data_IF_036311618423
#
_entry.id   IF_036311618423
#
_cell.length_a   1.000
_cell.length_b   1.000
_cell.length_c   1.000
_cell.angle_alpha   90.00
_cell.angle_beta   90.00
_cell.angle_gamma   90.00
#
_symmetry.space_group_name_H-M   'P 1'
#
loop_
_entity.id
_entity.type
_entity.pdbx_description
1 polymer ?
#
# COMPACT_ATOMS: atom_id res chain seq x y z
N UNK A 1 -0.07 13.04 -15.80
CA UNK A 1 -1.35 13.05 -15.32
C UNK A 1 -1.58 13.08 -13.64
N UNK A 2 -1.21 13.99 -13.05
CA UNK A 2 -2.09 14.02 -11.50
C UNK A 2 -3.59 13.55 -11.65
N UNK A 3 -3.44 12.67 -11.03
CA UNK A 3 -4.97 12.68 -10.64
C UNK A 3 -5.42 13.23 -9.32
N UNK A 4 -6.60 14.14 -9.55
CA UNK A 4 -7.15 14.65 -8.21
C UNK A 4 -7.90 13.47 -7.46
N UNK A 5 -7.34 12.55 -7.18
CA UNK A 5 -7.92 11.38 -6.51
C UNK A 5 -7.85 11.90 -4.59
N UNK A 6 -8.92 12.59 -4.02
CA UNK A 6 -9.22 12.61 -2.94
C UNK A 6 -10.17 11.29 -2.86
N UNK A 7 -9.39 10.18 -2.32
CA UNK A 7 -9.68 8.90 -2.12
C UNK A 7 -10.94 9.23 -1.06
N UNK A 8 -12.51 9.17 -1.58
CA UNK A 8 -13.57 9.32 -0.64
C UNK A 8 -13.50 8.40 0.48
N UNK A 9 -12.99 7.10 0.78
CA UNK A 9 -12.98 6.33 1.58
C UNK A 9 -11.89 7.16 2.65
N UNK A 10 -10.99 7.54 2.55
CA UNK A 10 -10.11 9.05 3.74
C UNK A 10 -11.17 9.68 4.26
N UNK A 11 -12.50 10.10 4.09
CA UNK A 11 -12.89 11.16 4.55
C UNK A 11 -14.13 10.03 5.75
N UNK A 12 -13.88 8.65 5.71
CA UNK A 12 -14.90 7.78 6.36
C UNK A 12 -14.61 7.60 7.97
N UNK A 13 -15.10 7.40 9.01
CA UNK A 13 -14.68 7.11 10.50
C UNK A 13 -13.87 5.93 10.48
N UNK A 14 -13.98 4.87 9.46
CA UNK A 14 -12.82 3.94 9.25
C UNK A 14 -11.25 4.68 8.94
N UNK A 15 -11.38 5.85 8.34
CA UNK A 15 -9.74 6.09 8.03
C UNK A 15 -8.58 6.48 8.98
N UNK A 16 -7.86 6.23 8.58
CA UNK A 16 -6.43 6.14 9.63
C UNK A 16 -6.46 8.07 9.73
N UNK A 17 -6.95 8.93 11.09
CA UNK A 17 -6.21 9.90 11.10
C UNK A 17 -4.81 10.34 10.84
N UNK A 18 -4.40 11.96 10.68
CA UNK A 18 -2.85 12.19 10.15
C UNK A 18 -2.28 12.27 11.39
N UNK A 19 -2.54 11.66 12.55
CA UNK A 19 -1.95 11.27 14.08
C UNK A 19 -1.62 10.21 14.48
N UNK A 20 -0.21 10.33 14.67
CA UNK A 20 0.24 8.58 15.80
C UNK A 20 0.80 7.95 14.92
N UNK A 21 1.00 8.58 13.50
CA UNK A 21 1.43 7.21 12.89
C UNK A 21 3.10 7.57 12.34
N UNK A 22 3.85 6.43 12.28
CA UNK A 22 5.25 6.14 11.49
C UNK A 22 5.08 6.68 10.27
N UNK A 23 6.14 7.03 10.08
CA UNK A 23 6.89 7.81 8.36
C UNK A 23 7.05 5.89 7.93
N UNK A 24 5.95 5.23 6.51
CA UNK A 24 6.44 4.12 6.37
C UNK A 24 5.29 3.58 6.36
N UNK A 25 4.26 3.48 7.65
CA UNK A 25 3.36 2.70 7.63
C UNK A 25 2.13 2.54 6.67
N UNK A 26 1.79 1.73 6.81
CA UNK A 26 0.42 1.36 5.38
C UNK A 26 -0.81 1.01 6.03
N UNK A 27 -1.48 1.59 4.89
CA UNK A 27 -3.32 1.29 5.01
C UNK A 27 -3.97 1.00 4.37
N UNK A 28 -4.77 -0.26 4.11
CA UNK A 28 -5.35 -0.78 2.79
C UNK A 28 -6.78 -0.41 3.12
N UNK A 29 -7.32 0.64 2.64
CA UNK A 29 -9.24 0.89 2.20
C UNK A 29 -9.58 -0.48 1.77
N UNK A 30 -10.80 -0.06 2.61
CA UNK A 30 -11.61 -1.00 2.10
C UNK A 30 -12.15 -1.91 0.73
N UNK A 31 -11.78 -0.34 0.13
CA UNK A 31 -12.00 -0.89 -1.81
C UNK A 31 -11.05 -0.95 -2.17
N UNK A 32 -9.88 -1.45 -1.54
CA UNK A 32 -8.58 -2.14 -1.85
C UNK A 32 -7.86 -1.46 -2.33
N UNK A 33 -7.76 -0.06 -1.96
CA UNK A 33 -6.60 0.78 -2.71
C UNK A 33 -5.62 0.81 -1.03
N UNK A 34 -4.32 1.26 -1.63
CA UNK A 34 -3.21 1.29 -0.68
C UNK A 34 -2.83 2.68 -0.62
N UNK A 35 -2.16 2.72 0.89
CA UNK A 35 -1.85 4.20 1.09
C UNK A 35 -0.93 4.21 2.04
N UNK A 36 0.16 4.81 2.27
CA UNK A 36 1.64 5.18 2.57
C UNK A 36 1.25 6.29 3.22
N UNK A 37 1.52 6.61 4.87
CA UNK A 37 1.98 7.58 5.78
C UNK A 37 3.16 8.01 5.64
N UNK A 38 3.25 9.43 4.72
CA UNK A 38 4.85 9.83 4.45
C UNK A 38 4.62 11.58 4.15
N UNK A 39 5.80 11.94 4.26
CA UNK A 39 5.92 13.18 3.97
C UNK A 39 5.68 13.56 2.60
N UNK A 40 5.28 14.43 1.87
CA UNK A 40 4.91 14.97 0.88
C UNK A 40 4.35 16.44 0.65
N UNK A 41 3.98 16.85 -0.82
CA UNK A 41 3.66 18.10 -0.83
C UNK A 41 2.01 18.04 -1.31
N UNK A 42 1.73 18.48 -0.15
CA UNK A 42 0.28 19.33 -0.34
C UNK A 42 -0.46 19.80 -1.47
N UNK A 43 -1.47 20.26 -1.65
CA UNK A 43 -2.61 20.68 -2.31
C UNK A 43 -1.80 22.08 -2.69
N UNK A 44 -1.44 22.37 -1.70
CA UNK A 44 -1.15 24.34 -1.78
C UNK A 44 0.11 24.17 -2.29
N UNK A 45 0.91 23.07 -1.91
CA UNK A 45 2.44 23.11 -2.24
C UNK A 45 3.47 23.38 -0.85
N UNK A 46 2.94 22.95 0.26
CA UNK A 46 3.24 23.05 1.39
C UNK A 46 3.70 21.82 1.36
N UNK A 47 5.09 21.31 2.36
CA UNK A 47 5.75 20.13 2.83
C UNK A 47 4.60 19.89 3.75
N UNK A 48 4.01 18.39 3.91
CA UNK A 48 2.47 17.74 4.87
C UNK A 48 2.92 16.48 5.00
N UNK A 49 2.75 16.10 6.32
CA UNK A 49 2.94 14.06 6.64
C UNK A 49 1.42 13.75 6.33
N UNK A 50 1.44 13.10 5.58
CA UNK A 50 -0.25 12.66 5.60
C UNK A 50 -0.41 11.23 4.70
N UNK A 51 -1.90 10.66 4.84
CA UNK A 51 -1.47 9.44 3.68
C UNK A 51 -2.04 9.88 2.22
N UNK A 52 -0.95 9.16 1.38
CA UNK A 52 -0.78 9.22 -0.05
C UNK A 52 -0.94 7.96 -0.65
N UNK A 53 -1.37 7.96 -1.88
CA UNK A 53 -1.75 6.89 -2.57
C UNK A 53 -0.14 6.13 -2.61
N UNK A 54 -0.17 4.40 -2.64
CA UNK A 54 0.80 3.88 -2.70
C UNK A 54 0.84 2.75 -3.76
N UNK A 55 1.82 2.17 -4.60
CA UNK A 55 1.39 1.10 -5.59
C UNK A 55 0.90 -0.26 -4.68
N UNK A 56 0.07 -1.21 -4.43
CA UNK A 56 -0.20 -2.46 -4.29
C UNK A 56 1.68 -2.77 -3.69
N UNK A 57 1.71 -3.15 -2.63
CA UNK A 57 2.98 -4.25 -2.21
C UNK A 57 3.25 -5.66 -2.74
N UNK A 58 3.84 -5.77 -3.95
CA UNK A 58 3.55 -6.91 -4.31
C UNK A 58 3.56 -8.15 -2.86
N UNK A 59 2.65 -9.04 -2.47
CA UNK A 59 2.44 -9.60 -1.76
C UNK A 59 3.95 -11.28 -2.27
N UNK A 60 4.56 -11.48 -1.21
CA UNK A 60 5.41 -12.53 -1.23
C UNK A 60 4.39 -14.05 -1.89
N UNK A 61 4.38 -14.08 -3.42
CA UNK A 61 3.87 -15.29 -3.90
C UNK A 61 4.55 -16.35 -3.09
N UNK A 62 3.69 -17.00 -1.66
CA UNK A 62 4.10 -18.52 -1.11
C UNK A 62 5.22 -19.12 -2.06
N UNK A 63 6.47 -19.70 -1.81
CA UNK A 63 7.09 -20.34 -2.67
C UNK A 63 6.59 -21.77 -3.15
N UNK A 64 5.87 -21.48 -4.21
CA UNK A 64 5.14 -23.21 -4.97
C UNK A 64 5.77 -23.84 -4.19
N UNK A 65 5.52 -24.60 -3.24
CA UNK A 65 6.17 -26.07 -2.76
C UNK A 65 6.69 -27.12 -3.96
N UNK A 66 8.27 -26.36 -4.50
CA UNK A 66 8.77 -27.08 -5.75
C UNK A 66 9.33 -28.35 -4.96
N UNK A 67 8.68 -29.31 -4.33
CA UNK A 67 8.71 -30.65 -4.36
C UNK A 67 7.61 -31.19 -5.61
N UNK A 68 8.11 -32.16 -6.36
CA UNK A 68 7.03 -33.08 -7.02
C UNK A 68 7.63 -33.77 -8.60
N UNK A 69 8.63 -32.20 -9.31
CA UNK A 69 8.91 -31.96 -10.93
C UNK A 69 10.18 -33.13 -11.22
N UNK A 70 10.66 -33.49 -10.12
CA UNK A 70 12.12 -34.08 -10.27
C UNK A 70 11.90 -35.35 -10.17
N UNK A 71 11.52 -36.33 -9.87
CA UNK A 71 11.50 -37.59 -9.99
C UNK A 71 12.62 -38.37 -10.33
N UNK A 72 13.14 -39.77 -9.61
CA UNK A 72 15.02 -40.21 -10.08
C UNK A 72 14.55 -40.18 -11.31
N UNK A 73 16.06 -39.96 -11.92
CA UNK A 73 16.08 -40.76 -13.48
C UNK A 73 16.75 -41.87 -13.27
N UNK A 74 16.59 -42.78 -13.82
CA UNK A 74 17.12 -44.17 -13.79
C UNK A 74 18.13 -43.95 -15.27
N UNK A 75 19.51 -44.16 -15.07
CA UNK A 75 20.19 -43.96 -16.52
C UNK A 75 21.74 -44.83 -16.02
#
# INVERSE_FOLDING_TARGET
MFSLMIHVCLQTAGAPTNEGHEVGERWVCSCGDNFVYREGFNRAGYESLEWWPAPAIPQPRKPVLRGLLFGPRKG
#
